data_IF_510926277560
#
_entry.id   IF_510926277560
#
_cell.length_a   1.000
_cell.length_b   1.000
_cell.length_c   1.000
_cell.angle_alpha   90.00
_cell.angle_beta   90.00
_cell.angle_gamma   90.00
#
_symmetry.space_group_name_H-M   'P 1'
#
loop_
_entity.id
_entity.type
_entity.pdbx_description
1 polymer ?
#
# COMPACT_ATOMS: atom_id res chain seq x y z
N UNK A 1 -14.35 0.17 5.47
CA UNK A 1 -14.10 -0.68 4.66
C UNK A 1 -12.79 -1.67 5.17
N UNK A 2 -12.61 -2.57 4.56
CA UNK A 2 -11.55 -3.98 5.10
C UNK A 2 -10.08 -3.54 5.32
N UNK A 3 -9.51 -2.31 4.80
CA UNK A 3 -8.51 -1.50 4.62
C UNK A 3 -7.75 -1.34 5.61
N UNK A 4 -9.18 0.10 6.53
CA UNK A 4 -8.90 0.93 7.66
C UNK A 4 -9.05 0.06 8.82
N UNK A 5 -9.64 -2.08 9.16
CA UNK A 5 -9.32 -2.07 9.99
C UNK A 5 -7.79 -2.54 9.94
N UNK A 6 -7.29 -2.61 8.56
CA UNK A 6 -5.97 -2.97 8.11
C UNK A 6 -4.66 -2.10 8.55
N UNK A 7 -5.18 -0.77 8.06
CA UNK A 7 -4.28 0.82 9.05
C UNK A 7 -4.19 0.66 10.41
N UNK A 8 -5.38 0.28 10.79
CA UNK A 8 -5.23 0.48 12.71
C UNK A 8 -5.21 2.30 12.56
N UNK A 9 -4.34 2.54 13.34
CA UNK A 9 -4.01 4.31 13.76
C UNK A 9 -2.84 4.54 12.74
N UNK A 10 -1.93 3.67 11.53
CA UNK A 10 -1.24 3.89 11.10
C UNK A 10 -1.63 4.71 10.04
N UNK A 11 -0.79 5.71 9.68
CA UNK A 11 -1.02 6.48 8.59
C UNK A 11 0.08 6.42 7.16
N UNK A 12 1.13 5.41 7.70
CA UNK A 12 2.22 5.25 6.84
C UNK A 12 2.58 3.68 6.28
N UNK A 13 2.47 3.08 5.21
CA UNK A 13 2.97 2.31 4.66
C UNK A 13 4.62 2.70 4.10
N UNK A 14 4.93 1.07 4.48
CA UNK A 14 6.17 0.80 4.36
C UNK A 14 6.18 0.21 3.36
N UNK A 15 6.84 0.52 2.00
CA UNK A 15 7.14 -0.03 1.13
C UNK A 15 8.75 -0.41 0.59
N UNK A 16 8.85 -1.39 0.82
CA UNK A 16 10.35 -2.52 0.66
C UNK A 16 10.70 -3.49 -0.79
N UNK A 17 11.67 -2.86 -1.43
CA UNK A 17 12.28 -3.56 -2.04
C UNK A 17 13.19 -4.94 -1.98
N UNK A 18 12.70 -5.95 -3.09
CA UNK A 18 13.34 -7.54 -2.38
C UNK A 18 15.38 -7.60 -2.85
N UNK A 19 15.93 -7.34 -2.03
CA UNK A 19 17.54 -7.33 -1.84
C UNK A 19 18.17 -8.43 -0.89
N UNK A 20 19.16 -8.28 -1.29
CA UNK A 20 19.59 -9.11 0.25
C UNK A 20 19.93 -8.46 1.61
N UNK A 21 19.08 -7.08 1.45
CA UNK A 21 18.89 -6.82 3.12
C UNK A 21 17.07 -6.70 3.68
N UNK A 22 16.31 -7.08 2.78
CA UNK A 22 15.27 -7.40 3.19
C UNK A 22 14.73 -8.04 4.61
N UNK A 23 15.24 -9.05 4.98
CA UNK A 23 15.25 -9.31 6.41
C UNK A 23 15.45 -8.65 7.39
N UNK A 24 16.83 -7.62 6.73
CA UNK A 24 17.08 -7.32 7.98
C UNK A 24 16.49 -5.51 8.39
N UNK A 25 15.80 -5.28 7.42
CA UNK A 25 15.41 -3.66 7.21
C UNK A 25 13.86 -4.23 7.85
N UNK A 26 13.25 -5.28 7.63
CA UNK A 26 11.81 -5.64 8.29
C UNK A 26 11.74 -6.07 9.57
N UNK A 27 13.63 -6.29 10.05
CA UNK A 27 13.40 -6.33 11.74
C UNK A 27 13.41 -5.02 12.21
N UNK A 28 14.13 -3.96 11.44
CA UNK A 28 14.79 -2.47 11.96
C UNK A 28 13.15 -2.18 11.21
N UNK A 29 12.10 -2.03 11.03
CA UNK A 29 10.70 -1.80 10.86
C UNK A 29 9.63 -1.79 11.73
N UNK A 30 9.88 -3.60 12.13
CA UNK A 30 9.28 -4.06 13.60
C UNK A 30 9.79 -3.28 14.92
N UNK A 31 11.31 -3.26 14.87
CA UNK A 31 11.88 -2.60 16.04
C UNK A 31 10.81 -1.43 16.37
N UNK A 32 11.12 -0.43 15.30
CA UNK A 32 10.49 0.81 14.87
C UNK A 32 9.21 0.57 15.30
N UNK A 33 8.38 -0.62 15.57
CA UNK A 33 6.74 -0.30 15.86
C UNK A 33 6.37 -0.49 15.04
N UNK A 34 6.58 -0.32 13.85
CA UNK A 34 5.45 -0.43 12.53
C UNK A 34 5.23 -1.69 12.09
N UNK A 35 4.13 -1.85 11.84
CA UNK A 35 3.31 -3.31 11.47
C UNK A 35 2.54 -3.79 10.68
N UNK A 36 2.46 -2.23 9.37
CA UNK A 36 1.99 -2.69 8.36
C UNK A 36 3.49 -2.07 7.26
N UNK A 37 3.71 -3.53 6.41
CA UNK A 37 4.93 -3.23 5.50
C UNK A 37 4.00 -3.93 4.02
N UNK A 38 4.47 -2.97 2.99
CA UNK A 38 4.42 -3.64 1.56
C UNK A 38 5.87 -4.36 0.94
N UNK A 39 5.60 -5.11 0.74
CA UNK A 39 6.93 -5.93 -0.30
C UNK A 39 6.72 -5.92 -1.77
N UNK A 40 7.76 -5.63 -2.36
CA UNK A 40 7.54 -5.35 -3.83
C UNK A 40 8.39 -6.62 -4.79
N UNK A 41 7.07 -7.67 -4.35
CA UNK A 41 7.17 -8.94 -5.39
C UNK A 41 6.05 -9.87 -5.08
N UNK A 42 5.90 -10.74 -6.28
CA UNK A 42 4.92 -11.52 -6.30
C UNK A 42 5.32 -12.67 -6.28
N UNK A 43 6.17 -12.86 -5.53
CA UNK A 43 7.20 -14.68 -5.63
C UNK A 43 6.56 -14.90 -4.34
N UNK A 44 5.59 -16.49 -4.45
CA UNK A 44 4.78 -17.12 -3.74
C UNK A 44 5.70 -17.52 -2.70
N UNK A 45 6.78 -17.66 -2.95
CA UNK A 45 7.86 -18.93 -1.59
C UNK A 45 8.39 -17.91 -0.55
N UNK A 46 9.20 -16.57 -1.48
CA UNK A 46 9.46 -15.72 -0.48
C UNK A 46 8.25 -14.95 0.56
N UNK A 47 7.37 -14.68 -0.46
CA UNK A 47 5.81 -14.19 0.59
C UNK A 47 5.27 -15.25 1.50
N UNK A 48 5.40 -16.12 1.62
CA UNK A 48 4.94 -16.97 2.18
C UNK A 48 5.97 -17.72 3.79
N UNK A 49 7.46 -17.06 2.75
CA UNK A 49 8.33 -17.66 3.85
C UNK A 49 8.52 -15.91 5.17
N UNK A 50 8.21 -14.90 4.65
CA UNK A 50 7.62 -13.88 5.39
C UNK A 50 6.73 -13.87 6.33
N UNK A 51 5.34 -14.66 5.81
CA UNK A 51 4.40 -14.31 6.10
C UNK A 51 4.38 -15.41 7.65
N UNK A 52 4.93 -16.78 7.18
CA UNK A 52 5.30 -17.71 8.26
C UNK A 52 6.15 -17.27 9.62
N UNK A 53 7.53 -16.28 9.26
CA UNK A 53 8.58 -15.71 10.15
C UNK A 53 7.63 -14.54 10.81
N UNK A 54 7.31 -14.09 10.86
CA UNK A 54 6.81 -12.67 10.88
C UNK A 54 5.38 -12.91 10.85
N UNK A 55 4.59 -13.25 11.85
CA UNK A 55 2.54 -13.69 12.23
C UNK A 55 2.17 -12.21 12.43
N UNK A 56 2.82 -11.60 13.30
CA UNK A 56 2.70 -10.38 14.41
C UNK A 56 2.49 -9.63 12.89
N UNK A 57 3.05 -9.27 11.74
CA UNK A 57 3.10 -8.37 11.20
C UNK A 57 2.15 -7.92 9.57
N UNK A 58 1.41 -7.10 9.10
CA UNK A 58 0.32 -7.14 8.48
C UNK A 58 1.34 -7.11 7.07
N UNK A 59 1.69 -7.97 6.38
CA UNK A 59 2.12 -7.58 4.74
C UNK A 59 1.41 -7.52 3.98
N UNK A 60 1.56 -6.27 2.61
CA UNK A 60 0.78 -6.75 1.45
C UNK A 60 2.21 -6.87 0.53
N UNK A 61 1.46 -7.27 -0.55
CA UNK A 61 2.39 -7.79 -2.01
C UNK A 61 2.38 -6.55 -3.26
N UNK A 62 3.26 -5.55 -3.13
CA UNK A 62 2.83 -4.68 -4.62
C UNK A 62 3.56 -4.76 -5.86
N UNK A 63 3.20 -4.09 -6.88
CA UNK A 63 3.92 -3.91 -8.11
C UNK A 63 2.86 -5.43 -9.07
N UNK A 64 1.89 -5.58 -8.62
CA UNK A 64 1.08 -7.03 -9.10
C UNK A 64 0.32 -6.60 -10.48
N UNK A 65 0.83 -7.01 -11.94
CA UNK A 65 0.21 -6.71 -13.02
C UNK A 65 -0.82 -7.31 -14.15
N UNK A 66 -0.83 -8.57 -13.48
CA UNK A 66 -1.70 -9.38 -14.09
C UNK A 66 -2.23 -10.42 -12.79
N UNK A 67 -3.51 -11.48 -13.23
CA UNK A 67 -3.72 -12.38 -12.33
C UNK A 67 -3.58 -13.49 -11.65
N UNK A 68 -2.22 -13.81 -12.20
CA UNK A 68 -1.66 -14.69 -11.90
C UNK A 68 -0.86 -14.45 -11.03
N UNK A 69 -0.08 -13.43 -10.68
CA UNK A 69 0.75 -12.56 -10.16
C UNK A 69 0.07 -12.15 -8.18
N UNK A 70 -1.23 -11.94 -8.44
CA UNK A 70 -2.77 -11.82 -7.63
C UNK A 70 -2.51 -13.17 -7.16
N UNK A 71 -2.46 -14.41 -7.83
CA UNK A 71 -3.23 -15.61 -7.24
C UNK A 71 -2.14 -16.22 -6.20
N UNK A 72 -0.38 -15.64 -6.79
CA UNK A 72 0.74 -16.16 -6.03
C UNK A 72 0.34 -15.87 -5.21
N UNK A 73 0.48 -14.71 -4.91
CA UNK A 73 0.44 -13.66 -3.48
C UNK A 73 -0.86 -14.02 -2.72
N UNK A 74 -2.07 -14.36 -2.83
CA UNK A 74 -3.26 -14.39 -2.51
C UNK A 74 -2.66 -16.26 -1.86
N UNK A 75 -2.21 -17.12 -2.41
CA UNK A 75 -1.80 -18.15 -2.13
C UNK A 75 -0.70 -18.26 -0.87
N UNK A 76 0.38 -17.12 -1.45
CA UNK A 76 1.35 -16.80 0.04
C UNK A 76 0.39 -16.56 1.09
N UNK A 77 -0.64 -15.89 1.14
CA UNK A 77 -1.43 -15.19 2.48
C UNK A 77 -1.15 -13.83 2.85
N UNK A 78 -0.90 -13.36 1.70
CA UNK A 78 -0.74 -11.87 2.51
C UNK A 78 -2.08 -11.20 2.77
N UNK A 79 -1.83 -9.91 3.24
CA UNK A 79 -2.51 -9.40 4.00
C UNK A 79 -3.51 -8.66 2.82
N UNK A 80 -2.75 -7.19 2.20
CA UNK A 80 -3.35 -7.21 1.16
C UNK A 80 -2.41 -7.41 -0.28
N UNK A 81 -3.09 -6.66 -1.28
CA UNK A 81 -2.06 -6.53 -2.92
C UNK A 81 -2.37 -5.29 -3.09
N UNK A 82 -1.68 -4.51 -3.95
CA UNK A 82 -1.32 -3.41 -4.65
C UNK A 82 -1.06 -3.72 -6.29
N UNK A 83 -0.96 -2.66 -7.09
CA UNK A 83 -1.05 -2.72 -8.78
C UNK A 83 -0.39 -1.04 -8.48
N UNK A 84 0.70 -0.96 -9.86
CA UNK A 84 0.72 -0.09 -10.34
C UNK A 84 -0.44 0.66 -11.13
N UNK A 85 -1.24 -0.17 -11.76
CA UNK A 85 -2.63 0.41 -12.34
C UNK A 85 -3.55 -0.70 -12.58
N UNK A 86 -4.68 0.48 -12.81
CA UNK A 86 -6.22 -0.22 -12.64
C UNK A 86 -6.20 -1.21 -14.01
N UNK A 87 -6.43 -3.18 -13.74
CA UNK A 87 -6.95 -4.02 -14.41
C UNK A 87 -7.85 -4.30 -14.37
N UNK A 88 -9.34 -4.33 -15.09
CA UNK A 88 -10.15 -4.68 -14.32
C UNK A 88 -10.55 -6.23 -14.32
N UNK A 89 -9.95 -7.05 -14.55
CA UNK A 89 -9.49 -8.39 -14.40
C UNK A 89 -9.02 -8.56 -13.38
N UNK A 90 -7.48 -7.84 -12.54
CA UNK A 90 -6.84 -8.15 -11.65
C UNK A 90 -8.06 -7.46 -10.20
N UNK A 91 -8.51 -6.67 -10.32
CA UNK A 91 -9.65 -5.93 -9.51
C UNK A 91 -10.94 -6.74 -9.36
N UNK A 92 -11.09 -7.76 -10.80
CA UNK A 92 -12.69 -8.51 -10.49
C UNK A 92 -11.85 -10.24 -9.41
N UNK A 93 -10.48 -11.04 -10.26
CA UNK A 93 -10.49 -11.91 -9.42
C UNK A 93 -9.51 -11.29 -7.45
N UNK A 94 -9.48 -9.88 -7.12
CA UNK A 94 -9.30 -9.55 -5.87
C UNK A 94 -10.73 -9.63 -5.35
N UNK A 95 -11.69 -9.24 -5.90
CA UNK A 95 -13.24 -9.51 -5.25
C UNK A 95 -13.19 -10.99 -4.98
N UNK A 96 -13.20 -11.39 -5.99
CA UNK A 96 -13.67 -13.03 -5.94
C UNK A 96 -13.07 -13.89 -5.01
N UNK A 97 -11.72 -13.52 -4.42
CA UNK A 97 -10.56 -14.05 -3.36
C UNK A 97 -11.06 -13.01 -2.05
N UNK A 98 -11.83 -12.38 -2.24
CA UNK A 98 -12.04 -11.43 -1.19
C UNK A 98 -11.02 -10.58 -0.29
N UNK A 99 -9.72 -10.31 -1.47
CA UNK A 99 -8.87 -10.34 -1.21
C UNK A 99 -8.42 -8.82 -1.23
N UNK A 100 -8.25 -8.30 -0.14
CA UNK A 100 -7.78 -6.33 0.04
C UNK A 100 -7.13 -6.05 -1.04
N UNK A 101 -7.02 -5.35 -2.21
CA UNK A 101 -6.63 -4.56 -3.32
C UNK A 101 -6.68 -2.77 -3.34
N UNK A 102 -5.13 -2.51 -3.97
CA UNK A 102 -5.11 -1.17 -3.95
C UNK A 102 -4.73 -1.29 -5.09
N UNK A 103 -6.25 -0.59 -6.33
CA UNK A 103 -5.40 -0.37 -7.59
C UNK A 103 -5.23 0.66 -7.71
N UNK A 104 -3.71 0.35 -8.93
CA UNK A 104 -3.10 1.95 -8.87
C UNK A 104 -4.24 2.89 -9.70
N UNK A 105 -3.76 4.32 -9.93
CA UNK A 105 -4.49 4.73 -10.73
C UNK A 105 -3.57 6.33 -11.30
N UNK A 106 -4.14 7.13 -12.25
CA UNK A 106 -2.89 8.02 -12.25
C UNK A 106 -4.60 9.22 -13.25
N UNK A 107 -5.62 8.26 -13.49
CA UNK A 107 -6.79 9.54 -14.00
C UNK A 107 -7.71 9.26 -13.19
N UNK A 108 -8.64 10.81 -13.20
CA UNK A 108 -10.30 9.89 -12.31
C UNK A 108 -10.77 9.28 -13.41
N UNK A 109 -10.56 8.81 -14.46
CA UNK A 109 -11.30 8.30 -15.08
C UNK A 109 -10.73 6.53 -14.91
N UNK A 110 -9.84 6.42 -14.13
CA UNK A 110 -9.57 5.25 -13.54
C UNK A 110 -9.84 4.83 -12.03
N UNK A 111 -10.07 5.94 -11.62
CA UNK A 111 -10.52 5.94 -10.05
C UNK A 111 -11.96 6.00 -10.25
N UNK A 112 -12.94 6.27 -11.15
CA UNK A 112 -14.36 6.11 -11.30
C UNK A 112 -13.96 4.73 -11.60
N UNK A 113 -13.43 4.26 -12.44
CA UNK A 113 -13.72 2.68 -12.79
C UNK A 113 -13.34 2.16 -11.90
N UNK A 114 -12.51 2.47 -10.70
CA UNK A 114 -12.60 1.57 -9.39
C UNK A 114 -13.90 1.66 -8.75
N UNK A 115 -14.13 2.63 -8.85
CA UNK A 115 -15.20 2.77 -7.87
C UNK A 115 -16.93 2.20 -8.30
N UNK A 116 -16.67 1.97 -9.71
CA UNK A 116 -17.99 0.75 -10.48
C UNK A 116 -17.86 -0.36 -10.22
N UNK A 117 -16.33 -0.80 -10.05
CA UNK A 117 -15.95 -1.99 -9.74
C UNK A 117 -16.18 -2.52 -8.18
N UNK A 118 -16.44 -1.68 -7.37
CA UNK A 118 -16.78 -2.02 -6.22
C UNK A 118 -16.12 -1.41 -4.51
N UNK A 119 -14.67 -0.51 -5.78
CA UNK A 119 -13.23 0.25 -4.18
C UNK A 119 -13.49 1.19 -3.98
N UNK A 120 -13.60 1.23 -2.99
CA UNK A 120 -13.68 2.51 -2.37
C UNK A 120 -12.22 3.03 -2.11
N UNK A 121 -11.17 3.04 -2.58
CA UNK A 121 -9.86 3.13 -2.63
C UNK A 121 -8.97 2.78 -3.51
N UNK A 122 -7.97 3.81 -3.80
CA UNK A 122 -7.54 3.63 -4.72
C UNK A 122 -5.98 4.01 -4.33
N UNK A 123 -4.75 4.04 -5.01
CA UNK A 123 -3.46 4.33 -5.08
C UNK A 123 -3.11 5.21 -5.90
N UNK A 124 -3.12 6.34 -5.64
CA UNK A 124 -2.32 7.22 -7.02
C UNK A 124 -0.82 6.85 -6.97
N UNK A 125 -0.65 6.37 -8.45
CA UNK A 125 0.59 5.95 -8.84
C UNK A 125 0.83 6.68 -9.94
N UNK A 126 1.88 7.52 -10.34
CA UNK A 126 3.01 8.04 -9.45
C UNK A 126 1.90 8.85 -8.72
N UNK A 127 2.17 8.81 -7.93
CA UNK A 127 1.65 10.02 -6.69
C UNK A 127 2.22 11.63 -7.25
N UNK A 128 1.08 12.63 -7.26
CA UNK A 128 1.70 13.86 -6.75
C UNK A 128 0.52 14.78 -6.34
N UNK A 129 0.88 15.58 -5.40
CA UNK A 129 -0.11 16.17 -4.66
C UNK A 129 -1.56 17.20 -5.24
N UNK A 130 -1.08 17.15 -6.58
CA UNK A 130 -1.75 18.10 -7.69
C UNK A 130 -3.11 17.24 -8.14
N UNK A 131 -2.77 15.66 -8.35
CA UNK A 131 -3.56 14.67 -8.37
C UNK A 131 -4.24 14.02 -7.41
N UNK A 132 -3.67 13.73 -5.94
CA UNK A 132 -4.47 14.07 -5.03
C UNK A 132 -5.55 14.92 -4.61
N UNK A 133 -5.07 16.23 -4.85
CA UNK A 133 -6.23 17.20 -4.18
C UNK A 133 -7.13 17.26 -5.36
N UNK A 134 -7.02 16.76 -7.13
CA UNK A 134 -7.93 16.86 -7.29
C UNK A 134 -8.97 16.26 -7.59
N UNK A 135 -8.51 14.62 -6.60
CA UNK A 135 -9.13 13.38 -6.28
C UNK A 135 -9.93 13.98 -5.48
N UNK A 136 -9.58 14.04 -4.12
CA UNK A 136 -10.05 14.91 -2.93
C UNK A 136 -11.38 15.91 -3.56
N UNK A 137 -11.31 16.82 -4.20
CA UNK A 137 -12.70 17.45 -4.75
C UNK A 137 -13.46 16.56 -5.87
N UNK A 138 -13.09 16.22 -6.37
CA UNK A 138 -14.02 15.62 -7.75
C UNK A 138 -15.00 14.05 -6.96
N UNK A 139 -14.22 13.09 -6.10
CA UNK A 139 -14.31 11.98 -5.92
C UNK A 139 -13.99 12.26 -3.90
N UNK A 140 -14.99 12.98 -3.27
CA UNK A 140 -14.21 12.98 -1.88
C UNK A 140 -15.09 12.09 -0.76
N UNK A 141 -16.16 11.20 -1.14
CA UNK A 141 -15.68 9.55 -0.61
C UNK A 141 -14.74 8.61 -0.75
N UNK A 142 -13.56 8.70 -1.44
CA UNK A 142 -13.02 7.89 -2.29
C UNK A 142 -11.66 7.96 -1.13
N UNK A 143 -10.75 7.01 -0.91
CA UNK A 143 -9.62 6.75 0.29
C UNK A 143 -8.61 6.73 -0.56
N UNK A 144 -8.20 7.44 -0.68
CA UNK A 144 -6.66 7.50 -1.16
C UNK A 144 -5.15 6.78 -0.39
N UNK A 145 -4.65 6.72 -1.18
CA UNK A 145 -3.26 5.82 -0.83
C UNK A 145 -2.26 6.09 -1.68
N UNK A 146 -1.56 7.29 -1.47
CA UNK A 146 -0.73 7.82 -2.73
C UNK A 146 0.65 7.19 -2.37
N UNK A 147 1.15 6.78 -3.07
CA UNK A 147 2.36 5.44 -2.98
C UNK A 147 4.00 6.77 -3.98
N UNK A 148 5.41 6.14 -2.72
CA UNK A 148 6.21 6.49 -3.20
C UNK A 148 6.33 8.04 -3.07
N UNK A 149 6.19 8.21 -1.60
CA UNK A 149 6.03 9.71 -1.60
C UNK A 149 7.30 9.89 -0.64
N UNK A 150 7.88 10.79 -1.23
CA UNK A 150 9.35 11.61 -0.32
C UNK A 150 8.46 12.11 0.83
N UNK A 151 9.66 11.89 1.87
CA UNK A 151 9.35 11.70 2.98
C UNK A 151 8.93 13.24 3.84
N UNK A 152 9.54 14.19 3.09
CA UNK A 152 9.51 15.61 3.29
C UNK A 152 8.04 15.66 2.85
N UNK A 153 7.17 15.58 2.06
CA UNK A 153 6.21 15.54 1.54
C UNK A 153 4.81 14.73 2.67
N UNK A 154 5.48 14.05 2.80
CA UNK A 154 4.21 12.82 3.42
C UNK A 154 2.80 14.07 4.19
N UNK A 155 3.99 15.14 4.98
CA UNK A 155 2.43 15.63 5.86
C UNK A 155 1.26 16.59 4.59
N UNK A 156 1.89 17.00 3.80
CA UNK A 156 1.40 17.31 2.58
C UNK A 156 0.36 16.71 2.13
N UNK A 157 0.75 15.26 1.92
CA UNK A 157 -0.59 14.32 1.32
C UNK A 157 -1.59 14.27 2.26
N UNK A 158 -0.86 13.79 3.78
CA UNK A 158 -2.22 13.57 4.88
C UNK A 158 -2.60 14.69 5.26
N UNK A 159 -2.19 15.93 5.38
CA UNK A 159 -3.62 16.94 5.54
C UNK A 159 -4.60 17.35 4.51
N UNK A 160 -4.64 15.97 2.87
CA UNK A 160 -5.61 15.87 2.34
C UNK A 160 -7.26 14.99 3.17
N UNK A 161 -8.43 15.46 3.25
CA UNK A 161 -8.98 14.76 4.36
C UNK A 161 -9.30 12.92 3.52
N UNK A 162 -9.00 13.19 2.20
CA UNK A 162 -9.55 11.97 1.20
C UNK A 162 -8.43 10.94 1.19
N UNK A 163 -6.86 11.44 1.72
CA UNK A 163 -5.36 10.65 2.31
C UNK A 163 -5.91 9.73 3.40
N UNK A 164 -5.72 8.62 3.52
CA UNK A 164 -5.84 7.83 4.13
C UNK A 164 -4.45 7.10 5.32
N UNK A 165 -3.40 6.89 4.30
CA UNK A 165 -2.15 6.93 4.27
C UNK A 165 -1.36 7.04 3.31
N UNK A 166 -0.20 7.39 3.55
CA UNK A 166 1.14 7.62 2.33
C UNK A 166 1.84 6.16 2.42
N UNK A 167 2.32 5.56 1.39
CA UNK A 167 3.86 4.81 1.28
C UNK A 167 5.12 5.84 0.99
N UNK A 168 5.57 5.34 2.01
CA UNK A 168 7.14 5.48 1.58
C UNK A 168 8.63 4.45 1.80
N UNK A 169 8.92 4.36 0.33
CA UNK A 169 9.85 3.67 -0.11
C UNK A 169 10.87 3.56 0.91
N UNK A 170 11.33 2.36 0.88
CA UNK A 170 13.19 1.86 1.67
C UNK A 170 13.29 2.92 2.12
N UNK A 171 12.58 3.28 3.58
CA UNK A 171 13.04 4.44 4.62
C UNK A 171 14.37 4.31 5.11
N UNK A 172 15.42 5.08 5.51
CA UNK A 172 16.86 5.34 6.32
C UNK A 172 15.92 5.32 7.35
N UNK A 173 17.40 5.01 8.00
CA UNK A 173 17.05 4.75 9.96
C UNK A 173 16.90 5.95 10.42
N UNK A 174 17.00 7.39 10.16
CA UNK A 174 16.57 8.96 10.33
C UNK A 174 15.05 8.39 10.05
N UNK A 175 14.55 8.07 8.96
CA UNK A 175 13.11 8.29 9.12
C UNK A 175 12.67 7.27 9.47
N UNK A 176 12.91 6.03 9.91
CA UNK A 176 12.49 5.03 11.26
C UNK A 176 12.20 5.27 12.26
N UNK A 177 13.12 6.59 12.71
CA UNK A 177 13.48 6.80 14.25
C UNK A 177 12.02 7.54 14.33
N UNK A 178 11.70 8.99 12.96
CA UNK A 178 10.64 9.58 13.27
C UNK A 178 10.16 8.93 13.28
N UNK A 179 9.13 7.70 12.34
CA UNK A 179 8.01 6.90 12.02
C UNK A 179 7.63 6.51 13.86
N UNK A 180 8.92 5.73 14.03
CA UNK A 180 8.28 5.30 16.01
C UNK A 180 8.35 6.19 16.94
N UNK A 181 8.84 7.56 16.72
CA UNK A 181 8.52 8.39 17.62
C UNK A 181 6.89 9.18 17.33
N UNK A 182 6.60 9.16 16.87
CA UNK A 182 5.19 9.58 15.64
C UNK A 182 5.23 11.06 15.54
N UNK A 183 6.60 11.42 14.87
CA UNK A 183 6.76 12.54 14.62
C UNK A 183 6.78 12.03 12.94
N UNK A 184 5.96 12.89 12.96
CA UNK A 184 5.63 13.36 10.88
C UNK A 184 6.15 14.77 10.92
N UNK A 185 6.80 15.00 10.25
CA UNK A 185 7.59 16.10 9.72
C UNK A 185 6.30 17.03 9.92
#
# INVERSE_FOLDING_TARGET
>A
MIIDKFLGNQSIIVSLDVDNFLFQRLEQIIEAGITLVEINSTEKKLLSQIMKQYPNIKIGAGGIIDTQQLENCYQAGVHFASSPGLLPAIAQTANVYSMNYLPGVATISEAMMAMSLGYQQVRPFPANLAFCTLLNKCLPNLNLFPAEIEWEEAEHFLNLPAVAAVSIHNPDKKQLNALASGVLV
#
